data_IF_755086877575
#
_entry.id   IF_755086877575
#
_cell.length_a   1.000
_cell.length_b   1.000
_cell.length_c   1.000
_cell.angle_alpha   90.00
_cell.angle_beta   90.00
_cell.angle_gamma   90.00
#
_symmetry.space_group_name_H-M   'P 1'
#
loop_
_entity.id
_entity.type
_entity.pdbx_description
1 polymer ?
#
# COMPACT_ATOMS: atom_id res chain seq x y z
N UNK A 1 10.15 1.87 7.96
CA UNK A 1 9.67 1.31 6.18
C UNK A 1 9.29 2.31 5.54
N UNK A 2 10.10 2.80 4.85
CA UNK A 2 9.19 3.38 3.77
C UNK A 2 8.42 3.13 2.59
N UNK A 3 7.31 3.09 2.66
CA UNK A 3 6.94 3.02 1.25
C UNK A 3 7.62 3.34 0.14
N UNK A 4 7.95 2.13 -0.92
CA UNK A 4 8.52 2.52 -1.86
C UNK A 4 7.19 3.08 -3.05
N UNK A 5 7.45 3.79 -3.99
CA UNK A 5 6.48 4.24 -5.00
C UNK A 5 6.34 2.55 -5.80
N UNK A 6 4.84 2.23 -5.94
CA UNK A 6 4.20 0.98 -6.25
C UNK A 6 3.98 1.29 -7.51
N UNK A 7 4.71 -0.05 -8.81
CA UNK A 7 5.21 0.01 -9.85
C UNK A 7 3.64 0.08 -10.34
N UNK A 8 3.60 1.36 -11.79
CA UNK A 8 2.80 1.08 -12.42
C UNK A 8 2.60 0.14 -13.75
N UNK A 9 1.63 -0.99 -14.04
CA UNK A 9 1.89 -1.91 -15.32
C UNK A 9 0.70 -1.47 -15.87
N UNK A 10 1.31 -1.63 -17.47
CA UNK A 10 -0.35 -1.69 -18.28
C UNK A 10 -0.98 -3.31 -18.60
N UNK A 11 -2.45 -3.01 -18.36
CA UNK A 11 -2.92 -3.69 -19.43
C UNK A 11 -3.38 -3.96 -20.18
N UNK A 12 -2.59 -4.13 -21.21
CA UNK A 12 -2.76 -4.42 -22.61
C UNK A 12 -3.98 -5.58 -22.94
N UNK A 13 -3.55 -6.62 -21.90
CA UNK A 13 -4.44 -7.87 -22.68
C UNK A 13 -6.47 -7.41 -21.93
N UNK A 14 -6.31 -6.72 -21.18
CA UNK A 14 -7.72 -5.95 -20.47
C UNK A 14 -7.94 -5.30 -21.53
N UNK A 15 -7.44 -4.33 -21.91
CA UNK A 15 -7.64 -2.73 -22.78
C UNK A 15 -8.15 -3.93 -24.72
N UNK A 16 -7.52 -4.31 -24.72
CA UNK A 16 -8.19 -5.36 -26.53
C UNK A 16 -9.53 -6.19 -25.97
N UNK A 17 -9.37 -6.56 -24.79
CA UNK A 17 -10.97 -7.35 -24.59
C UNK A 17 -11.86 -6.41 -24.26
N UNK A 18 -11.69 -5.42 -23.85
CA UNK A 18 -12.72 -4.16 -23.89
C UNK A 18 -12.72 -3.00 -25.21
N UNK A 19 -12.42 -3.59 -26.08
CA UNK A 19 -12.87 -3.50 -27.69
C UNK A 19 -11.75 -2.18 -27.44
N UNK A 20 -10.35 -1.73 -27.12
CA UNK A 20 -9.30 -1.63 -27.47
C UNK A 20 -9.23 0.52 -27.44
N UNK A 21 -10.45 0.64 -26.92
CA UNK A 21 -10.55 2.76 -26.78
C UNK A 21 -9.91 3.56 -25.31
N UNK A 22 -9.24 2.18 -24.48
CA UNK A 22 -9.08 2.21 -23.10
C UNK A 22 -7.75 1.89 -22.64
N UNK A 23 -7.20 2.65 -22.48
CA UNK A 23 -5.61 2.60 -21.84
C UNK A 23 -5.66 2.13 -20.48
N UNK A 24 -5.49 0.59 -19.69
CA UNK A 24 -6.20 0.24 -18.73
C UNK A 24 -4.56 0.50 -17.85
N UNK A 25 -4.02 0.71 -16.71
CA UNK A 25 -3.30 0.88 -16.72
C UNK A 25 -3.70 0.41 -14.91
N UNK A 26 -2.70 -0.35 -13.83
CA UNK A 26 -2.48 -0.81 -12.24
C UNK A 26 -1.64 -0.05 -11.82
N UNK A 27 -1.84 -0.02 -10.45
CA UNK A 27 -0.83 0.55 -9.45
C UNK A 27 -0.52 -0.21 -8.34
N UNK A 28 0.19 -1.35 -8.50
CA UNK A 28 0.42 -2.50 -7.59
C UNK A 28 0.50 -1.90 -5.86
N UNK A 29 -0.14 -1.65 -5.02
CA UNK A 29 -0.67 -1.45 -3.58
C UNK A 29 -0.51 -2.94 -3.28
N UNK A 30 -0.42 -3.76 -3.39
CA UNK A 30 -0.06 -5.14 -2.70
C UNK A 30 1.28 -4.92 -2.94
N UNK A 31 2.11 -4.54 -3.84
CA UNK A 31 3.94 -4.72 -3.56
C UNK A 31 4.55 -3.50 -3.17
N UNK A 32 3.43 -2.23 -2.45
CA UNK A 32 3.79 -1.50 -1.65
C UNK A 32 4.73 -1.52 -0.53
N UNK A 33 4.30 -2.72 0.94
CA UNK A 33 5.06 -2.94 1.76
C UNK A 33 5.18 -4.93 1.80
N UNK A 34 6.85 -5.45 2.25
CA UNK A 34 6.56 -6.77 2.71
C UNK A 34 6.01 -7.13 3.99
N UNK A 35 5.12 -6.39 4.40
CA UNK A 35 4.20 -6.52 5.76
C UNK A 35 2.93 -7.30 4.94
N UNK A 36 3.16 -8.56 5.33
CA UNK A 36 1.42 -9.07 5.43
C UNK A 36 0.71 -8.90 4.15
N UNK A 37 1.94 -8.99 2.57
CA UNK A 37 1.13 -8.94 1.61
C UNK A 37 0.85 -7.15 1.04
N UNK A 38 1.21 -6.04 2.06
CA UNK A 38 1.12 -5.26 1.39
C UNK A 38 -0.61 -4.59 1.71
N UNK A 39 -0.76 -3.24 0.97
CA UNK A 39 -2.10 -2.89 0.01
C UNK A 39 -2.38 -1.93 0.34
N UNK A 40 -3.34 -1.14 0.31
CA UNK A 40 -4.06 0.51 0.40
C UNK A 40 -4.12 0.67 1.96
N UNK A 41 -4.65 -0.28 3.04
CA UNK A 41 -4.82 -0.16 4.79
C UNK A 41 -3.37 0.22 4.97
N UNK A 42 -2.31 -0.60 4.66
CA UNK A 42 -0.92 -0.28 5.19
C UNK A 42 -0.41 1.18 4.57
N UNK A 43 -0.50 1.90 3.20
CA UNK A 43 -0.13 2.96 3.19
C UNK A 43 -1.16 4.08 3.71
N UNK A 44 -2.71 3.95 4.14
CA UNK A 44 -3.08 4.90 5.18
C UNK A 44 -2.83 4.56 6.85
N UNK A 45 -2.15 3.58 7.01
CA UNK A 45 -1.89 3.35 8.64
C UNK A 45 -0.18 4.07 8.53
N UNK A 46 0.54 4.22 7.64
CA UNK A 46 1.65 5.02 7.85
C UNK A 46 1.41 6.33 7.97
N UNK A 47 0.64 6.87 7.36
CA UNK A 47 0.62 8.55 7.71
C UNK A 47 -0.56 8.63 9.36
N UNK A 48 -1.02 7.82 9.70
CA UNK A 48 -1.54 8.12 10.75
C UNK A 48 -0.60 7.25 11.73
N UNK A 49 0.28 6.67 12.02
CA UNK A 49 1.39 6.13 12.86
C UNK A 49 2.21 7.50 12.70
N UNK A 50 2.75 8.35 11.62
CA UNK A 50 3.37 9.61 11.09
C UNK A 50 2.97 10.46 12.42
N UNK A 51 1.90 10.53 12.29
CA UNK A 51 0.64 11.95 13.05
C UNK A 51 0.54 11.14 14.41
N UNK A 52 0.70 10.36 14.68
CA UNK A 52 -0.11 10.16 15.91
C UNK A 52 1.40 9.96 16.79
N UNK A 53 2.51 9.66 16.50
CA UNK A 53 3.74 9.82 17.02
C UNK A 53 4.44 8.16 17.45
N UNK A 54 5.66 8.35 18.24
CA UNK A 54 5.72 7.35 18.46
C UNK A 54 5.16 6.69 19.90
N UNK A 55 4.47 5.38 20.09
CA UNK A 55 3.76 4.99 20.89
C UNK A 55 4.75 4.80 21.97
N UNK A 56 4.45 4.91 22.91
CA UNK A 56 5.17 4.71 24.22
C UNK A 56 4.21 3.45 25.15
N UNK A 57 4.81 2.08 24.93
CA UNK A 57 4.18 0.84 25.55
C UNK A 57 4.63 1.73 26.88
N UNK A 58 3.36 1.68 27.93
CA UNK A 58 3.28 1.58 29.12
C UNK A 58 3.87 0.49 29.68
N UNK A 59 5.16 0.20 30.20
CA UNK A 59 5.40 -0.89 31.01
C UNK A 59 4.72 -0.85 32.40
N UNK A 60 3.67 -2.05 32.30
CA UNK A 60 2.81 -1.96 33.51
C UNK A 60 4.21 -2.68 34.25
N UNK A 61 4.48 -2.32 35.37
CA UNK A 61 5.23 -2.73 36.53
C UNK A 61 4.01 -3.32 37.48
N UNK A 62 3.81 -4.82 37.05
CA UNK A 62 3.25 -5.85 37.98
C UNK A 62 3.90 -5.87 39.06
N UNK A 63 3.16 -5.17 39.91
CA UNK A 63 3.74 -5.41 41.69
C UNK A 63 3.59 -6.62 42.19
#
# INVERSE_FOLDING_TARGET
MPFRPTPIEKLDRLGKRGGGNIENNVNEMTASSELASGGNKLRKLYYRRVEAGPVRFAQSRRF
#
